data_IF_930547971549
#
_entry.id   IF_930547971549
#
_cell.length_a   1.000
_cell.length_b   1.000
_cell.length_c   1.000
_cell.angle_alpha   90.00
_cell.angle_beta   90.00
_cell.angle_gamma   90.00
#
_symmetry.space_group_name_H-M   'P 1'
#
loop_
_entity.id
_entity.type
_entity.pdbx_description
1 polymer ?
#
# COMPACT_ATOMS: atom_id res chain seq x y z
N UNK A 1 26.83 62.74 0.01
CA UNK A 1 27.96 63.09 -0.69
C UNK A 1 28.40 61.73 -0.13
N UNK A 2 29.22 61.09 -1.49
CA UNK A 2 28.97 61.81 -2.90
C UNK A 2 28.88 59.77 -3.69
N UNK A 3 28.99 60.31 -4.97
CA UNK A 3 28.93 59.02 -5.64
C UNK A 3 27.62 58.01 -5.95
N UNK A 4 26.47 58.72 -6.66
CA UNK A 4 25.62 57.85 -7.24
C UNK A 4 25.24 58.05 -8.32
N UNK A 5 25.97 59.29 -9.46
CA UNK A 5 25.95 59.53 -10.44
C UNK A 5 27.27 59.98 -11.79
N UNK A 6 27.69 58.42 -11.50
CA UNK A 6 28.81 57.96 -12.71
C UNK A 6 28.97 56.73 -13.20
N UNK A 7 27.61 56.11 -13.33
CA UNK A 7 27.70 54.96 -13.73
C UNK A 7 26.48 54.57 -14.97
N UNK A 8 25.94 55.54 -15.46
CA UNK A 8 24.99 54.69 -16.58
C UNK A 8 25.91 55.45 -17.95
N UNK A 9 26.11 53.67 -18.28
CA UNK A 9 27.13 53.89 -20.01
C UNK A 9 28.36 52.78 -19.94
N UNK A 10 28.74 52.49 -18.86
CA UNK A 10 29.48 51.09 -18.74
C UNK A 10 28.71 49.55 -18.76
N UNK A 11 29.35 48.86 -19.92
CA UNK A 11 28.78 47.26 -20.09
C UNK A 11 29.65 46.08 -19.18
N UNK A 12 28.47 45.52 -18.99
CA UNK A 12 29.06 44.54 -17.53
C UNK A 12 30.36 44.07 -17.53
N UNK A 13 30.89 43.70 -18.54
CA UNK A 13 32.57 43.49 -18.13
C UNK A 13 33.60 44.67 -18.30
N UNK A 14 32.97 45.56 -17.89
CA UNK A 14 33.83 47.28 -17.40
C UNK A 14 33.55 47.20 -16.06
N UNK A 15 32.73 46.41 -15.40
CA UNK A 15 32.32 46.76 -13.51
C UNK A 15 32.60 44.94 -13.06
N UNK A 16 32.43 43.99 -13.88
CA UNK A 16 32.79 42.93 -13.47
C UNK A 16 34.21 42.32 -14.06
N UNK A 17 34.88 41.67 -13.56
CA UNK A 17 36.30 40.84 -14.09
C UNK A 17 35.41 39.51 -14.67
N UNK A 18 35.11 39.65 -15.78
CA UNK A 18 34.25 38.05 -16.25
C UNK A 18 34.91 37.13 -16.18
N UNK A 19 35.64 35.83 -15.73
CA UNK A 19 36.65 34.47 -15.43
C UNK A 19 35.33 33.84 -16.31
N UNK A 20 35.90 33.20 -17.67
CA UNK A 20 35.81 31.69 -18.05
C UNK A 20 36.24 30.42 -17.51
N UNK A 21 35.59 30.20 -16.67
CA UNK A 21 35.99 28.58 -15.87
C UNK A 21 34.70 28.03 -15.05
N UNK A 22 34.86 26.73 -14.83
CA UNK A 22 33.75 26.11 -14.48
C UNK A 22 33.81 26.75 -12.79
N UNK A 23 32.76 27.11 -12.12
CA UNK A 23 33.08 27.91 -10.20
C UNK A 23 32.69 26.51 -9.55
N UNK A 24 31.83 25.49 -10.19
CA UNK A 24 30.87 24.82 -9.69
C UNK A 24 31.51 23.75 -9.24
N UNK A 25 32.03 23.33 -8.34
CA UNK A 25 32.82 21.73 -7.27
C UNK A 25 31.65 21.17 -8.12
N UNK A 26 30.43 20.87 -7.52
CA UNK A 26 29.27 20.18 -7.51
C UNK A 26 28.55 19.88 -8.97
N UNK A 27 27.30 19.65 -8.77
CA UNK A 27 26.41 20.07 -9.44
C UNK A 27 25.57 21.44 -9.68
N UNK A 28 24.79 22.01 -10.34
CA UNK A 28 24.28 23.30 -10.22
C UNK A 28 22.87 23.14 -10.98
N UNK A 29 21.97 24.05 -10.75
CA UNK A 29 20.86 23.65 -10.93
C UNK A 29 20.61 25.27 -11.74
N UNK A 30 19.25 25.66 -13.14
CA UNK A 30 19.11 26.81 -13.31
C UNK A 30 18.36 27.44 -12.67
N UNK A 31 18.38 28.78 -13.00
CA UNK A 31 17.11 29.47 -12.17
C UNK A 31 15.98 30.19 -13.18
N UNK A 32 15.27 29.84 -13.23
CA UNK A 32 13.91 30.03 -13.99
C UNK A 32 13.30 31.20 -13.45
N UNK A 33 13.43 33.18 -13.39
CA UNK A 33 12.57 33.59 -13.23
C UNK A 33 11.22 34.01 -13.77
N UNK A 34 11.28 33.35 -15.17
CA UNK A 34 9.40 33.56 -15.66
C UNK A 34 8.36 32.29 -15.51
N UNK A 35 9.53 31.20 -14.21
CA UNK A 35 8.64 29.79 -14.34
C UNK A 35 8.20 30.06 -12.68
N UNK A 36 9.21 30.83 -11.73
CA UNK A 36 9.07 30.43 -10.53
C UNK A 36 9.55 31.62 -10.07
N UNK A 37 8.73 32.19 -8.92
CA UNK A 37 8.92 33.27 -7.77
C UNK A 37 10.26 33.21 -6.98
N UNK A 38 10.93 31.54 -6.57
CA UNK A 38 11.50 31.39 -5.55
C UNK A 38 13.08 32.24 -6.61
N UNK A 39 12.97 32.36 -7.81
CA UNK A 39 14.00 32.14 -9.03
C UNK A 39 14.47 33.44 -9.37
N UNK A 40 13.63 34.68 -8.95
CA UNK A 40 13.72 35.56 -8.97
C UNK A 40 15.31 36.16 -8.52
N UNK A 41 16.44 36.74 -8.69
CA UNK A 41 17.27 37.07 -8.33
C UNK A 41 17.74 38.47 -8.59
N UNK A 42 18.86 39.38 -8.29
CA UNK A 42 19.15 40.64 -8.30
C UNK A 42 20.96 40.69 -7.89
N UNK A 43 21.42 41.20 -9.15
CA UNK A 43 23.20 41.37 -8.79
C UNK A 43 23.09 42.38 -8.24
N UNK A 44 24.36 42.29 -7.04
CA UNK A 44 24.64 43.48 -6.04
C UNK A 44 26.26 44.11 -6.23
N UNK A 45 26.25 44.98 -6.40
CA UNK A 45 27.35 45.78 -6.51
C UNK A 45 28.61 45.29 -6.18
N UNK A 46 28.30 44.30 -4.85
CA UNK A 46 29.76 43.36 -4.69
C UNK A 46 29.66 42.41 -5.60
N UNK A 47 28.59 41.95 -7.14
CA UNK A 47 29.03 40.69 -7.59
C UNK A 47 28.28 39.38 -7.09
N UNK A 48 27.89 39.73 -5.55
CA UNK A 48 26.83 38.52 -5.29
C UNK A 48 25.49 38.68 -5.82
N UNK A 49 24.87 37.55 -5.98
CA UNK A 49 23.39 37.26 -6.50
C UNK A 49 22.67 37.52 -5.19
N UNK A 50 22.08 38.26 -5.15
CA UNK A 50 20.58 38.53 -3.72
C UNK A 50 19.65 37.10 -4.95
N UNK A 51 18.86 37.03 -3.57
CA UNK A 51 17.48 35.90 -4.23
C UNK A 51 16.58 36.34 -3.04
N UNK A 52 15.41 37.12 -3.68
CA UNK A 52 14.44 37.87 -2.08
C UNK A 52 13.53 36.96 -1.43
N UNK A 53 13.29 35.75 -2.35
CA UNK A 53 12.02 34.77 -1.92
C UNK A 53 13.04 33.53 -1.85
N UNK A 54 14.22 33.71 -1.69
CA UNK A 54 15.00 31.83 -1.02
C UNK A 54 15.34 32.34 0.42
N UNK A 55 15.24 31.24 1.27
CA UNK A 55 15.43 30.85 2.64
C UNK A 55 16.67 31.46 2.80
N UNK A 56 16.96 31.79 4.56
CA UNK A 56 17.82 33.45 4.90
C UNK A 56 19.31 32.84 4.37
N UNK A 57 19.31 30.97 4.60
CA UNK A 57 20.95 30.39 4.32
C UNK A 57 21.00 30.73 2.74
N UNK A 58 20.01 31.29 1.57
CA UNK A 58 20.08 30.69 0.57
C UNK A 58 19.96 32.75 -0.28
N UNK A 59 20.40 33.70 0.45
CA UNK A 59 19.26 34.88 -0.12
C UNK A 59 20.47 35.11 -0.77
N UNK A 60 21.74 35.33 -0.37
CA UNK A 60 22.71 35.70 -0.77
C UNK A 60 23.57 34.68 -1.46
N UNK A 61 24.59 34.52 -2.77
CA UNK A 61 25.29 33.68 -3.59
C UNK A 61 25.93 34.30 -3.86
N UNK A 62 27.26 33.46 -3.56
CA UNK A 62 28.63 34.15 -4.47
C UNK A 62 29.01 32.92 -5.90
N UNK A 63 28.87 32.21 -5.39
CA UNK A 63 28.89 31.07 -6.36
C UNK A 63 28.23 30.48 -7.55
N UNK A 64 27.75 31.04 -8.81
CA UNK A 64 27.03 31.11 -9.72
C UNK A 64 28.31 30.90 -11.32
N UNK A 65 27.32 30.50 -12.43
CA UNK A 65 27.68 30.91 -13.50
C UNK A 65 26.61 31.30 -14.49
N UNK A 66 27.06 32.14 -15.54
CA UNK A 66 26.69 32.23 -16.78
C UNK A 66 26.34 30.97 -17.98
N UNK A 67 25.46 30.44 -18.37
CA UNK A 67 25.13 29.97 -19.11
C UNK A 67 24.34 30.08 -20.11
N UNK A 68 25.10 29.79 -21.55
CA UNK A 68 23.86 29.83 -22.91
C UNK A 68 23.52 28.71 -23.05
N UNK A 69 21.95 28.56 -22.75
CA UNK A 69 21.16 27.33 -23.51
C UNK A 69 21.34 27.33 -25.11
N UNK A 70 21.50 26.73 -25.82
CA UNK A 70 21.51 26.67 -27.21
C UNK A 70 20.15 27.12 -27.98
N UNK A 71 19.04 26.88 -27.02
CA UNK A 71 17.82 27.04 -27.67
C UNK A 71 16.93 28.61 -27.19
N UNK A 72 17.84 29.61 -26.47
CA UNK A 72 17.57 30.72 -25.73
C UNK A 72 18.84 31.74 -26.21
N UNK A 73 18.97 32.50 -27.57
CA UNK A 73 20.26 34.02 -27.10
C UNK A 73 20.35 34.73 -26.00
N UNK A 74 20.03 34.39 -24.62
CA UNK A 74 19.91 34.93 -23.65
C UNK A 74 20.94 34.18 -22.56
N UNK A 75 21.64 34.56 -21.82
CA UNK A 75 22.48 34.38 -20.39
C UNK A 75 21.46 33.90 -19.39
N UNK A 76 21.34 32.69 -19.22
CA UNK A 76 20.27 32.22 -17.86
C UNK A 76 21.71 31.98 -16.71
N UNK A 77 21.01 32.50 -15.50
CA UNK A 77 21.66 31.85 -14.55
C UNK A 77 22.28 30.52 -14.18
N UNK A 78 23.06 29.50 -13.53
CA UNK A 78 23.47 28.46 -13.35
C UNK A 78 23.56 28.87 -11.43
N UNK A 79 23.05 28.72 -10.57
CA UNK A 79 23.59 28.75 -8.97
C UNK A 79 24.27 26.79 -8.65
N UNK A 80 25.39 27.30 -8.42
CA UNK A 80 26.69 26.15 -7.52
C UNK A 80 25.59 25.44 -6.27
N UNK A 81 25.45 24.08 -5.89
CA UNK A 81 25.17 23.87 -4.95
C UNK A 81 26.31 23.91 -3.75
N UNK A 82 25.83 24.27 -2.75
CA UNK A 82 27.01 24.73 -1.46
C UNK A 82 27.36 23.00 -0.89
N UNK A 83 28.62 23.16 -0.38
CA UNK A 83 29.53 22.28 0.38
C UNK A 83 28.19 22.24 1.60
N UNK A 84 27.07 21.70 1.80
CA UNK A 84 26.61 21.50 3.15
C UNK A 84 27.11 20.45 3.91
N UNK A 85 27.58 20.35 5.05
CA UNK A 85 28.07 18.75 5.91
C UNK A 85 27.76 18.00 5.55
N UNK A 86 28.61 16.93 5.94
CA UNK A 86 29.35 15.53 4.87
C UNK A 86 27.92 14.72 4.56
N UNK A 87 27.75 15.02 2.98
CA UNK A 87 27.23 14.38 1.96
C UNK A 87 26.43 12.77 2.45
N UNK A 88 27.06 12.39 3.55
CA UNK A 88 27.22 10.76 3.89
C UNK A 88 25.52 10.64 4.43
N UNK A 89 24.91 11.69 4.99
CA UNK A 89 23.69 11.17 5.82
C UNK A 89 22.59 11.44 5.22
N UNK A 90 22.31 12.82 4.33
CA UNK A 90 21.23 12.94 3.10
C UNK A 90 21.31 12.02 1.83
N UNK A 91 23.11 12.15 1.72
CA UNK A 91 22.96 10.85 0.35
C UNK A 91 22.22 9.88 0.35
N UNK A 92 22.31 9.19 1.62
CA UNK A 92 21.41 7.62 2.64
C UNK A 92 20.63 7.84 2.73
N UNK A 93 19.89 8.78 3.01
CA UNK A 93 18.34 9.32 3.18
C UNK A 93 17.97 9.28 1.09
N UNK A 94 18.37 9.59 0.34
CA UNK A 94 17.57 9.58 -0.96
C UNK A 94 18.05 8.18 -1.76
N UNK A 95 18.72 7.30 -0.76
CA UNK A 95 19.08 5.86 -1.32
C UNK A 95 18.33 4.86 -0.83
N UNK A 96 18.06 5.59 0.75
CA UNK A 96 17.26 4.04 1.54
C UNK A 96 15.54 3.98 0.99
N UNK A 97 15.29 5.19 0.56
CA UNK A 97 13.98 5.28 0.21
C UNK A 97 13.07 4.06 -1.24
N UNK A 98 14.14 4.65 -2.22
CA UNK A 98 13.57 4.08 -3.81
C UNK A 98 14.20 2.13 -2.73
N UNK A 99 15.24 2.65 -2.05
CA UNK A 99 15.71 0.59 -1.98
C UNK A 99 14.28 -0.24 -1.23
N UNK A 100 14.05 0.57 -0.42
CA UNK A 100 12.97 -0.02 0.44
C UNK A 100 11.74 -0.44 -0.33
N UNK A 101 11.36 0.64 -0.93
CA UNK A 101 10.19 0.63 -2.12
C UNK A 101 10.00 -0.48 -2.88
N UNK A 102 11.60 -0.91 -3.85
CA UNK A 102 11.77 -1.83 -4.55
C UNK A 102 11.75 -3.06 -4.11
N UNK A 103 12.44 -3.53 -2.24
CA UNK A 103 11.95 -4.32 -2.22
C UNK A 103 10.31 -4.97 -1.61
N UNK A 104 9.84 -3.85 -1.24
CA UNK A 104 8.60 -4.10 -0.50
C UNK A 104 7.35 -4.37 -1.52
N UNK A 105 7.89 -3.96 -2.68
CA UNK A 105 6.52 -4.13 -4.41
C UNK A 105 6.41 -5.24 -4.70
N UNK A 106 7.71 -6.31 -4.81
CA UNK A 106 7.93 -7.42 -5.26
C UNK A 106 6.85 -8.58 -3.73
N UNK A 107 6.77 -8.20 -2.86
CA UNK A 107 6.02 -8.57 -1.62
C UNK A 107 5.11 -8.36 -1.65
N UNK A 108 4.15 -7.15 -2.14
CA UNK A 108 2.63 -6.78 -2.27
C UNK A 108 2.35 -7.30 -3.88
N UNK A 109 2.95 -7.84 -5.00
CA UNK A 109 2.14 -8.13 -5.49
C UNK A 109 1.99 -10.02 -5.58
N UNK A 110 2.99 -10.22 -4.66
CA UNK A 110 3.19 -11.87 -4.27
C UNK A 110 1.74 -12.07 -3.45
N UNK A 111 1.38 -11.03 -2.62
CA UNK A 111 0.26 -10.98 -1.66
C UNK A 111 -0.90 -10.91 -3.47
N UNK A 112 -0.75 -10.51 -3.32
CA UNK A 112 -2.27 -10.10 -4.27
C UNK A 112 -2.32 -11.40 -5.52
N UNK A 113 -0.75 -12.07 -6.02
CA UNK A 113 -0.85 -13.16 -7.10
C UNK A 113 -1.44 -14.11 -5.65
N UNK A 114 -1.23 -14.55 -4.62
CA UNK A 114 -1.58 -15.81 -3.69
C UNK A 114 -2.97 -15.64 -3.34
N UNK A 115 -3.41 -14.18 -2.83
CA UNK A 115 -5.06 -14.12 -2.40
C UNK A 115 -5.53 -14.31 -3.92
N UNK A 116 -5.33 -14.10 -4.95
CA UNK A 116 -5.69 -14.53 -6.60
C UNK A 116 -6.08 -15.45 -7.15
N UNK A 117 -4.62 -16.56 -6.66
CA UNK A 117 -4.65 -17.73 -7.21
C UNK A 117 -5.19 -18.71 -6.16
N UNK A 118 -5.36 -18.37 -4.79
CA UNK A 118 -5.76 -19.93 -4.06
C UNK A 118 -7.67 -19.54 -3.68
N UNK A 119 -8.40 -20.23 -4.46
CA UNK A 119 -9.85 -20.19 -4.87
C UNK A 119 -10.49 -20.20 -3.09
N UNK A 120 -9.32 -20.94 -2.07
CA UNK A 120 -9.77 -20.98 -0.61
C UNK A 120 -10.19 -20.29 -0.22
N UNK A 121 -9.16 -18.44 -0.78
CA UNK A 121 -9.45 -17.21 -0.43
C UNK A 121 -9.88 -16.14 -1.31
N UNK A 122 -11.00 -16.83 -2.23
CA UNK A 122 -11.84 -15.89 -2.54
C UNK A 122 -13.26 -16.12 -2.37
N UNK A 123 -13.33 -15.55 -0.69
CA UNK A 123 -13.76 -15.13 0.34
C UNK A 123 -14.12 -13.23 0.13
N UNK A 124 -15.17 -13.04 1.06
CA UNK A 124 -15.03 -11.83 0.92
C UNK A 124 -14.02 -10.56 1.50
N UNK A 125 -13.54 -11.17 2.41
CA UNK A 125 -12.15 -10.88 3.09
C UNK A 125 -11.01 -10.83 2.01
N UNK A 126 -10.51 -11.92 1.11
CA UNK A 126 -9.52 -12.34 -0.18
C UNK A 126 -10.05 -10.86 -1.08
N UNK A 127 -11.71 -10.50 -1.29
CA UNK A 127 -11.69 -9.73 -2.59
C UNK A 127 -11.45 -8.64 -1.94
N UNK A 128 -11.35 -7.91 -0.53
CA UNK A 128 -11.34 -6.88 -0.39
C UNK A 128 -9.47 -6.56 -0.20
N UNK A 129 -9.31 -7.40 0.55
CA UNK A 129 -7.26 -7.51 0.69
C UNK A 129 -7.17 -7.26 -0.96
N UNK A 130 -7.91 -7.99 -2.14
CA UNK A 130 -6.68 -7.52 -3.01
C UNK A 130 -7.15 -6.67 -3.93
N UNK A 131 -8.23 -5.51 -3.71
CA UNK A 131 -8.67 -4.11 -3.49
C UNK A 131 -7.92 -3.41 -2.75
N UNK A 132 -7.49 -3.93 -1.56
CA UNK A 132 -6.49 -2.85 -0.76
C UNK A 132 -5.34 -2.99 -1.83
N UNK A 133 -4.35 -3.71 -1.68
CA UNK A 133 -3.25 -4.39 -2.08
C UNK A 133 -2.70 -3.77 -3.19
N UNK A 134 -4.14 -4.20 -4.20
CA UNK A 134 -3.41 -3.73 -5.10
C UNK A 134 -3.21 -2.19 -6.12
N UNK A 135 -4.56 -1.42 -5.02
CA UNK A 135 -4.37 -0.09 -5.28
C UNK A 135 -2.80 0.19 -4.10
N UNK A 136 -2.91 0.13 -3.24
CA UNK A 136 -1.00 0.29 -2.73
C UNK A 136 0.07 -0.19 -3.67
N UNK A 137 0.22 -1.32 -4.29
CA UNK A 137 1.21 -1.74 -5.74
C UNK A 137 0.63 -0.56 -6.62
N UNK A 138 -0.05 -0.46 -7.13
CA UNK A 138 -0.36 0.88 -8.20
C UNK A 138 0.14 2.00 -7.68
N UNK A 139 0.02 2.63 -6.74
CA UNK A 139 0.48 3.52 -5.87
C UNK A 139 2.14 3.87 -5.61
N UNK A 140 2.37 2.85 -4.97
CA UNK A 140 3.72 2.39 -4.81
C UNK A 140 4.63 2.40 -5.95
N UNK A 141 4.26 1.60 -7.43
CA UNK A 141 4.84 1.65 -8.53
C UNK A 141 5.44 2.85 -8.93
N UNK A 142 3.99 4.18 -8.87
CA UNK A 142 4.15 5.10 -9.80
C UNK A 142 5.24 6.16 -8.70
N UNK A 143 4.76 5.93 -7.95
CA UNK A 143 5.88 6.96 -6.89
C UNK A 143 7.20 6.17 -6.97
N UNK A 144 7.35 4.89 -7.05
CA UNK A 144 8.96 3.97 -7.37
C UNK A 144 9.42 5.05 -8.49
N UNK A 145 8.46 5.26 -9.48
CA UNK A 145 8.95 5.67 -11.50
C UNK A 145 9.43 7.01 -10.91
N UNK A 146 8.89 7.87 -10.54
CA UNK A 146 9.18 9.35 -9.86
C UNK A 146 10.07 9.45 -9.66
N UNK A 147 10.85 8.77 -8.46
CA UNK A 147 11.81 8.55 -7.73
C UNK A 147 12.96 7.99 -7.82
N UNK A 148 13.32 6.96 -8.96
CA UNK A 148 14.02 6.36 -9.63
C UNK A 148 14.56 7.96 -10.84
N UNK A 149 13.62 8.03 -11.49
CA UNK A 149 13.93 9.29 -12.69
C UNK A 149 13.99 10.52 -12.09
N UNK A 150 15.85 10.57 -11.55
CA UNK A 150 16.37 11.57 -11.36
C UNK A 150 16.71 12.83 -12.34
N UNK A 151 16.66 12.35 -13.72
CA UNK A 151 16.87 13.12 -14.61
C UNK A 151 15.33 13.62 -15.32
N UNK A 152 15.69 15.31 -15.23
CA UNK A 152 14.19 15.89 -15.83
C UNK A 152 13.55 15.70 -17.40
N UNK A 153 13.54 14.49 -17.23
CA UNK A 153 13.19 13.28 -18.51
C UNK A 153 11.63 13.39 -18.20
N UNK A 154 11.11 13.56 -17.42
CA UNK A 154 9.57 13.23 -17.35
C UNK A 154 9.02 14.59 -17.80
N UNK A 155 8.50 14.93 -18.98
CA UNK A 155 7.15 15.50 -19.17
C UNK A 155 6.37 15.74 -18.15
N UNK A 156 6.42 17.20 -18.09
CA UNK A 156 4.74 17.90 -17.51
C UNK A 156 3.62 17.08 -17.28
N UNK A 157 3.69 16.87 -18.39
CA UNK A 157 2.08 16.30 -18.41
C UNK A 157 1.83 14.53 -17.80
N UNK A 158 3.07 13.92 -18.17
CA UNK A 158 3.17 12.37 -17.65
C UNK A 158 3.49 13.07 -16.10
N UNK A 159 3.80 13.61 -15.65
CA UNK A 159 4.29 14.16 -14.15
C UNK A 159 2.83 14.25 -13.32
N UNK A 160 2.10 14.92 -13.86
CA UNK A 160 0.95 15.48 -13.72
C UNK A 160 -0.03 14.54 -13.44
N UNK A 161 -0.13 13.19 -15.09
CA UNK A 161 -0.47 12.29 -15.12
C UNK A 161 -0.23 10.92 -13.71
N UNK A 162 0.94 10.88 -13.22
CA UNK A 162 1.27 10.11 -12.70
C UNK A 162 0.71 10.49 -11.00
N UNK A 163 1.18 11.57 -10.57
CA UNK A 163 0.13 12.75 -9.12
C UNK A 163 -0.72 11.92 -9.11
N UNK A 164 -1.70 12.23 -10.25
CA UNK A 164 -3.00 11.94 -9.52
C UNK A 164 -3.25 10.74 -10.20
N UNK A 165 -2.84 9.51 -10.50
CA UNK A 165 -2.74 7.75 -10.37
C UNK A 165 -2.44 7.61 -9.28
N UNK A 166 -1.52 8.30 -8.42
CA UNK A 166 -0.34 7.46 -7.29
C UNK A 166 -1.58 8.16 -6.16
N UNK A 167 -2.54 9.76 -6.20
CA UNK A 167 -3.17 10.24 -5.36
C UNK A 167 -4.82 9.50 -5.08
N UNK A 168 -5.24 9.01 -6.39
CA UNK A 168 -6.43 8.19 -6.47
C UNK A 168 -5.86 6.97 -5.83
N UNK A 169 -5.00 6.25 -6.21
CA UNK A 169 -4.48 4.94 -5.52
C UNK A 169 -4.18 4.87 -4.38
N UNK A 170 -3.82 6.03 -3.54
CA UNK A 170 -3.63 6.00 -1.69
C UNK A 170 -4.88 5.86 -0.86
N UNK A 171 -6.07 7.26 -1.76
CA UNK A 171 -7.33 7.06 -1.53
C UNK A 171 -8.37 5.72 -1.63
N UNK A 172 -8.28 5.66 -2.73
CA UNK A 172 -8.74 3.79 -2.85
C UNK A 172 -8.03 2.96 -1.84
N UNK A 173 -6.99 2.97 -1.24
CA UNK A 173 -6.31 2.04 -0.32
C UNK A 173 -6.77 2.35 0.97
N UNK A 174 -7.72 3.23 1.45
CA UNK A 174 -7.71 3.97 2.70
C UNK A 174 -9.28 3.50 2.75
N UNK A 175 -9.88 3.77 1.46
CA UNK A 175 -11.52 3.10 1.65
C UNK A 175 -11.83 1.81 1.13
N UNK A 176 -10.90 1.00 0.80
CA UNK A 176 -10.71 -0.35 1.07
C UNK A 176 -10.36 -1.03 2.47
N UNK A 177 -9.62 -0.32 3.21
CA UNK A 177 -9.25 -0.09 4.60
C UNK A 177 -10.53 -0.30 5.10
N UNK A 178 -11.34 0.99 5.34
CA UNK A 178 -12.73 1.44 5.60
C UNK A 178 -13.22 0.42 5.42
N UNK A 179 -13.77 -0.41 4.48
CA UNK A 179 -14.73 -1.44 3.92
C UNK A 179 -14.27 -2.80 5.12
N UNK A 180 -12.95 -2.76 4.67
CA UNK A 180 -12.33 -3.86 5.65
C UNK A 180 -12.88 -4.17 7.08
N UNK A 181 -12.66 -2.83 7.69
CA UNK A 181 -13.08 -2.35 8.87
C UNK A 181 -14.53 -2.66 9.00
N UNK A 182 -15.24 -2.01 8.57
CA UNK A 182 -16.78 -1.87 7.91
C UNK A 182 -17.46 -3.66 7.83
N UNK A 183 -16.94 -4.10 7.37
CA UNK A 183 -17.39 -5.60 7.07
C UNK A 183 -17.19 -6.63 8.35
N UNK A 184 -16.06 -6.66 8.93
CA UNK A 184 -16.16 -7.19 10.00
C UNK A 184 -16.87 -6.75 11.00
N UNK A 185 -16.95 -5.16 11.47
CA UNK A 185 -18.79 -4.52 11.89
C UNK A 185 -19.56 -5.29 11.79
N UNK A 186 -19.67 -5.07 10.79
CA UNK A 186 -20.99 -5.43 10.07
C UNK A 186 -21.26 -7.44 10.57
N UNK A 187 -20.61 -7.94 10.14
CA UNK A 187 -20.22 -9.45 10.15
C UNK A 187 -20.23 -9.59 11.44
N UNK A 188 -19.70 -8.84 13.04
CA UNK A 188 -20.21 -9.32 14.27
C UNK A 188 -21.12 -8.78 14.93
N UNK A 189 -22.04 -7.73 14.03
CA UNK A 189 -23.43 -7.17 14.62
C UNK A 189 -24.54 -7.75 14.81
N UNK A 190 -24.53 -8.84 14.52
CA UNK A 190 -25.21 -9.68 13.99
C UNK A 190 -26.43 -9.83 12.93
N UNK A 191 -26.07 -8.51 12.45
CA UNK A 191 -27.43 -8.30 10.69
C UNK A 191 -27.38 -9.00 9.68
N UNK A 192 -26.56 -10.01 9.87
CA UNK A 192 -26.81 -11.46 8.84
C UNK A 192 -28.45 -12.11 9.28
N UNK A 193 -29.31 -11.52 8.37
CA UNK A 193 -30.50 -11.54 8.20
C UNK A 193 -30.64 -13.29 7.23
N UNK A 194 -31.39 -14.29 7.95
CA UNK A 194 -31.57 -15.74 7.46
C UNK A 194 -31.98 -16.00 6.01
N UNK A 195 -32.33 -14.91 5.44
CA UNK A 195 -32.61 -15.49 3.80
C UNK A 195 -31.91 -15.40 3.06
N UNK A 196 -31.78 -16.22 1.85
CA UNK A 196 -31.50 -16.20 0.94
C UNK A 196 -29.67 -17.28 0.48
N UNK A 197 -29.54 -17.35 -1.09
CA UNK A 197 -28.50 -18.05 -1.33
C UNK A 197 -26.83 -16.95 -1.03
N UNK A 198 -26.15 -17.77 -0.69
CA UNK A 198 -24.75 -16.71 0.33
C UNK A 198 -23.75 -16.60 -0.39
N UNK A 199 -23.98 -16.91 -2.14
CA UNK A 199 -22.92 -16.61 -2.89
C UNK A 199 -23.25 -15.54 -3.33
N UNK A 200 -24.89 -15.14 -3.95
CA UNK A 200 -25.40 -14.02 -4.56
C UNK A 200 -25.34 -13.46 -3.71
N UNK A 201 -25.53 -13.06 -2.28
CA UNK A 201 -25.69 -11.83 -1.38
C UNK A 201 -24.33 -11.50 -1.48
N UNK A 202 -23.16 -12.46 -1.02
CA UNK A 202 -21.75 -12.03 -1.20
C UNK A 202 -21.11 -11.13 -2.49
N UNK A 203 -21.89 -12.05 -3.72
CA UNK A 203 -21.05 -10.94 -4.75
C UNK A 203 -22.15 -9.66 -4.56
N UNK A 204 -22.91 -9.39 -4.53
CA UNK A 204 -24.08 -8.31 -4.26
C UNK A 204 -23.02 -7.50 -3.07
N UNK A 205 -23.14 -7.99 -2.23
CA UNK A 205 -21.87 -7.23 -0.96
C UNK A 205 -20.70 -6.62 -1.66
N UNK A 206 -20.12 -7.42 -2.35
CA UNK A 206 -18.54 -6.99 -2.95
C UNK A 206 -18.77 -5.82 -3.93
N UNK A 207 -19.63 -5.80 -5.17
CA UNK A 207 -19.95 -4.87 -5.74
C UNK A 207 -20.51 -3.58 -5.31
N UNK A 208 -21.50 -3.54 -4.22
CA UNK A 208 -21.93 -2.54 -3.26
C UNK A 208 -20.45 -1.86 -2.64
N UNK A 209 -19.81 -2.57 -2.07
CA UNK A 209 -18.47 -2.45 -1.18
C UNK A 209 -17.14 -1.76 -2.45
N UNK A 210 -17.21 -2.20 -3.37
CA UNK A 210 -16.22 -1.92 -4.63
C UNK A 210 -16.83 -0.26 -5.27
N UNK A 211 -18.49 -0.06 -5.54
CA UNK A 211 -18.64 1.11 -5.77
C UNK A 211 -18.52 2.02 -4.95
N UNK A 212 -18.64 1.93 -3.43
CA UNK A 212 -18.22 3.02 -2.17
C UNK A 212 -16.87 3.38 -2.41
N UNK A 213 -16.25 2.10 -2.59
CA UNK A 213 -14.64 2.39 -2.15
C UNK A 213 -13.76 2.77 -3.69
N UNK A 214 -14.06 2.76 -4.66
CA UNK A 214 -13.77 3.18 -5.82
C UNK A 214 -14.14 4.80 -6.37
N UNK A 215 -15.85 4.80 -5.78
CA UNK A 215 -16.46 5.88 -6.03
C UNK A 215 -15.72 7.46 -5.43
N UNK A 216 -15.89 6.89 -3.60
CA UNK A 216 -15.45 8.17 -2.76
C UNK A 216 -13.84 8.25 -3.40
N UNK A 217 -13.00 7.80 -3.44
CA UNK A 217 -11.50 7.83 -4.09
C UNK A 217 -11.79 8.58 -5.09
N UNK A 218 -12.45 8.63 -6.71
CA UNK A 218 -12.81 9.42 -7.70
C UNK A 218 -13.43 10.27 -7.57
N UNK A 219 -14.93 10.45 -6.18
CA UNK A 219 -14.84 11.71 -6.23
C UNK A 219 -13.82 12.91 -5.17
N UNK A 220 -13.11 12.51 -4.43
CA UNK A 220 -11.74 12.73 -3.85
C UNK A 220 -11.20 13.53 -4.87
N UNK A 221 -10.46 12.40 -6.23
CA UNK A 221 -9.55 12.92 -7.13
C UNK A 221 -9.87 13.79 -7.84
N UNK A 222 -11.31 13.52 -8.46
CA UNK A 222 -12.15 14.44 -9.08
C UNK A 222 -12.22 16.38 -8.91
N UNK A 223 -12.98 16.21 -7.14
CA UNK A 223 -12.57 17.28 -6.60
C UNK A 223 -11.03 17.97 -6.86
N UNK A 224 -10.02 17.55 -6.55
CA UNK A 224 -9.04 17.81 -6.62
C UNK A 224 -8.48 18.19 -7.75
N UNK A 225 -8.88 17.69 -9.19
CA UNK A 225 -8.68 18.06 -10.24
C UNK A 225 -9.47 18.83 -10.82
N UNK A 226 -10.83 19.41 -10.57
CA UNK A 226 -11.29 20.42 -10.61
C UNK A 226 -10.72 21.65 -9.89
N UNK A 227 -10.11 21.39 -9.08
CA UNK A 227 -9.77 22.89 -8.20
C UNK A 227 -8.45 22.99 -8.77
N UNK A 228 -7.68 22.15 -9.29
CA UNK A 228 -6.81 22.34 -10.26
C UNK A 228 -6.72 23.07 -11.49
N UNK A 229 -7.64 22.26 -12.13
CA UNK A 229 -7.57 22.48 -13.72
C UNK A 229 -8.78 23.82 -13.88
N UNK A 230 -9.42 24.44 -13.04
CA UNK A 230 -10.57 25.26 -12.91
C UNK A 230 -10.03 26.72 -12.92
N UNK A 231 -9.84 27.33 -14.27
CA UNK A 231 -9.37 28.78 -13.61
C UNK A 231 -9.99 29.74 -12.81
N UNK A 232 -11.23 29.47 -13.13
CA UNK A 232 -12.54 30.12 -12.31
C UNK A 232 -12.92 30.04 -10.70
N UNK A 233 -11.83 28.94 -10.57
CA UNK A 233 -11.81 28.94 -8.67
C UNK A 233 -11.34 30.10 -7.99
N UNK A 234 -11.74 31.24 -6.89
CA UNK A 234 -11.59 32.17 -6.11
C UNK A 234 -9.67 32.33 -5.90
N UNK A 235 -9.36 32.86 -5.99
CA UNK A 235 -7.98 32.88 -5.93
C UNK A 235 -7.33 32.48 -4.48
N UNK A 236 -8.71 33.12 -3.24
CA UNK A 236 -9.08 33.15 -2.11
C UNK A 236 -9.23 31.36 -1.99
N UNK A 237 -9.08 30.54 -2.57
CA UNK A 237 -9.14 28.98 -2.50
C UNK A 237 -7.99 28.55 -2.50
N UNK A 238 -7.27 27.45 -1.51
CA UNK A 238 -5.86 27.10 -2.04
C UNK A 238 -5.95 26.07 -2.78
N UNK A 239 -5.59 26.04 -4.30
CA UNK A 239 -5.03 25.68 -5.00
C UNK A 239 -4.19 24.50 -4.81
N UNK A 240 -3.94 23.03 -5.46
CA UNK A 240 -3.40 22.21 -5.44
C UNK A 240 -2.12 22.51 -6.20
N UNK A 241 -2.24 23.19 -7.32
CA UNK A 241 -0.54 23.53 -8.45
C UNK A 241 -0.09 22.23 -8.75
N UNK A 242 -0.70 21.32 -8.31
CA UNK A 242 0.16 19.80 -9.14
C UNK A 242 1.17 20.10 -10.53
N UNK A 243 2.35 19.54 -10.07
CA UNK A 243 3.30 19.26 -11.25
C UNK A 243 3.91 20.73 -11.42
N UNK A 244 4.01 21.66 -10.61
CA UNK A 244 4.76 23.01 -10.92
C UNK A 244 6.18 22.95 -10.43
N UNK A 245 6.39 22.95 -9.09
CA UNK A 245 8.08 22.69 -9.24
C UNK A 245 8.17 21.15 -8.74
N UNK A 246 7.53 20.26 -8.43
CA UNK A 246 7.80 19.10 -7.98
C UNK A 246 6.67 17.96 -8.48
N UNK A 247 6.50 16.71 -8.92
CA UNK A 247 5.42 15.72 -9.51
C UNK A 247 4.72 15.71 -8.18
N UNK A 248 4.18 16.55 -7.35
CA UNK A 248 2.96 16.23 -6.59
C UNK A 248 2.85 17.42 -6.26
N UNK A 249 1.79 17.70 -4.97
CA UNK A 249 1.39 19.11 -4.74
C UNK A 249 2.31 19.76 -3.86
N UNK A 250 2.04 21.12 -4.64
CA UNK A 250 2.95 22.11 -4.57
C UNK A 250 3.01 22.62 -3.25
N UNK A 251 2.10 23.24 -2.78
CA UNK A 251 1.89 23.27 -1.63
C UNK A 251 1.62 22.53 -0.36
N UNK A 252 1.79 22.63 1.05
CA UNK A 252 1.66 21.62 2.08
C UNK A 252 0.33 21.48 2.37
N UNK A 253 0.18 22.99 2.61
CA UNK A 253 -1.60 23.01 2.78
C UNK A 253 -2.58 22.37 2.03
N UNK A 254 -2.65 22.61 0.52
CA UNK A 254 -3.47 21.58 -0.39
C UNK A 254 -3.06 20.37 -0.35
N UNK A 255 -1.59 19.81 -0.20
CA UNK A 255 -1.91 18.26 0.16
C UNK A 255 -2.47 18.00 1.74
N UNK A 256 -2.62 18.60 2.35
CA UNK A 256 -3.28 18.47 3.48
C UNK A 256 -4.90 18.40 4.12
N UNK A 257 -5.16 19.44 2.80
CA UNK A 257 -6.79 19.49 2.84
C UNK A 257 -7.04 18.42 1.85
N UNK A 258 -6.54 18.49 0.75
CA UNK A 258 -7.16 17.48 -0.30
C UNK A 258 -6.64 16.37 -0.21
N UNK A 259 -5.31 15.55 0.18
CA UNK A 259 -4.78 14.21 0.61
C UNK A 259 -5.09 13.81 1.97
N UNK A 260 -4.53 14.64 2.48
CA UNK A 260 -4.49 14.07 4.36
C UNK A 260 -6.17 14.05 4.59
N UNK A 261 -6.89 14.97 4.75
CA UNK A 261 -8.28 15.08 5.20
C UNK A 261 -8.92 14.29 4.65
N UNK A 262 -9.48 14.06 3.51
CA UNK A 262 -9.93 12.67 3.35
C UNK A 262 -9.71 11.30 4.03
N UNK A 263 -8.30 11.19 4.55
CA UNK A 263 -7.55 10.06 4.56
C UNK A 263 -7.66 9.93 6.42
N UNK A 264 -7.70 10.56 6.88
CA UNK A 264 -7.83 11.65 8.40
C UNK A 264 -8.95 10.83 8.90
N UNK A 265 -9.86 11.10 8.32
CA UNK A 265 -11.92 10.63 8.44
C UNK A 265 -11.98 9.55 7.95
N UNK A 266 -11.26 8.70 7.25
CA UNK A 266 -11.23 7.48 6.83
C UNK A 266 -10.95 6.81 8.39
N UNK A 267 -9.81 6.83 8.79
CA UNK A 267 -8.83 6.79 10.04
C UNK A 267 -9.68 6.91 10.78
N UNK A 268 -10.36 8.06 11.40
CA UNK A 268 -10.94 8.32 12.63
C UNK A 268 -12.16 7.12 12.46
N UNK A 269 -12.90 7.05 10.80
CA UNK A 269 -14.05 6.17 11.42
C UNK A 269 -13.40 4.54 11.50
N UNK A 270 -12.78 4.04 10.94
CA UNK A 270 -11.69 2.84 11.78
C UNK A 270 -11.63 2.93 12.83
N UNK A 271 -10.93 3.50 13.18
CA UNK A 271 -10.67 3.59 14.72
C UNK A 271 -12.41 3.35 15.58
N UNK A 272 -13.54 3.84 15.18
CA UNK A 272 -14.94 4.29 15.76
C UNK A 272 -15.26 2.51 15.43
N UNK A 273 -15.00 2.04 14.38
CA UNK A 273 -15.52 0.63 13.58
C UNK A 273 -14.63 -0.09 14.86
N UNK A 274 -13.27 -0.29 14.96
CA UNK A 274 -12.58 -0.88 15.46
C UNK A 274 -12.94 -1.29 17.40
N UNK A 275 -13.20 -0.27 18.00
CA UNK A 275 -13.28 0.03 19.11
C UNK A 275 -14.82 -0.59 19.18
N UNK A 276 -15.96 -0.37 18.39
CA UNK A 276 -17.53 -0.90 17.94
C UNK A 276 -17.13 -2.33 18.17
N UNK A 277 -15.78 -3.00 17.56
CA UNK A 277 -15.80 -4.57 17.22
C UNK A 277 -15.56 -5.25 18.34
N UNK A 278 -14.36 -4.43 19.07
CA UNK A 278 -13.89 -5.20 19.95
C UNK A 278 -14.93 -5.03 21.26
N UNK A 279 -15.53 -4.02 21.77
CA UNK A 279 -16.91 -4.39 22.71
C UNK A 279 -17.61 -5.60 22.24
N UNK A 280 -18.07 -4.99 21.07
CA UNK A 280 -18.73 -6.64 20.26
C UNK A 280 -18.26 -7.83 20.71
N UNK A 281 -17.38 -8.39 20.32
CA UNK A 281 -16.40 -9.55 20.77
C UNK A 281 -16.26 -9.99 21.91
N UNK A 282 -16.05 -8.97 22.95
CA UNK A 282 -16.33 -9.06 24.11
C UNK A 282 -17.51 -9.20 24.86
N UNK A 283 -18.51 -8.36 24.54
CA UNK A 283 -19.51 -8.86 24.97
C UNK A 283 -20.66 -10.53 24.05
N UNK A 284 -20.50 -10.16 22.98
CA UNK A 284 -20.81 -12.07 22.30
C UNK A 284 -19.56 -12.98 23.38
N UNK A 285 -18.31 -13.09 23.74
CA UNK A 285 -17.95 -13.85 24.15
C UNK A 285 -18.67 -14.21 25.91
N UNK A 286 -18.88 -13.26 26.22
CA UNK A 286 -19.80 -13.26 27.47
C UNK A 286 -20.67 -13.74 27.46
N UNK A 287 -21.62 -13.78 26.47
CA UNK A 287 -22.77 -14.39 26.61
C UNK A 287 -22.74 -15.84 25.58
N UNK A 288 -21.40 -16.00 24.81
CA UNK A 288 -21.13 -17.57 24.43
C UNK A 288 -20.65 -18.52 25.28
N UNK A 289 -19.77 -18.12 26.74
CA UNK A 289 -20.09 -18.97 27.48
C UNK A 289 -20.60 -20.00 27.72
N UNK A 290 -21.76 -19.77 27.75
CA UNK A 290 -23.01 -20.40 28.28
C UNK A 290 -23.95 -21.46 27.19
N UNK A 291 -23.97 -21.29 26.15
CA UNK A 291 -24.14 -21.78 24.88
C UNK A 291 -24.05 -21.69 23.45
N UNK A 292 -22.99 -22.68 23.09
CA UNK A 292 -22.71 -23.05 21.65
C UNK A 292 -22.55 -24.53 21.10
N UNK A 293 -23.45 -24.67 19.32
CA UNK A 293 -23.20 -25.59 18.89
C UNK A 293 -22.03 -25.62 18.70
N UNK A 294 -21.58 -26.36 17.51
CA UNK A 294 -20.36 -26.75 16.97
C UNK A 294 -20.03 -25.85 15.76
N UNK A 295 -20.96 -25.40 14.69
CA UNK A 295 -20.96 -24.91 13.75
C UNK A 295 -20.89 -23.12 13.89
N UNK A 296 -20.84 -22.62 14.70
CA UNK A 296 -21.14 -20.96 14.95
C UNK A 296 -19.75 -20.50 15.56
N UNK A 297 -19.38 -21.90 16.57
CA UNK A 297 -17.96 -21.32 17.09
C UNK A 297 -17.27 -21.29 15.90
N UNK A 298 -16.49 -22.33 14.85
CA UNK A 298 -15.99 -22.33 14.30
C UNK A 298 -16.06 -20.93 13.08
N UNK A 299 -16.98 -20.97 12.96
CA UNK A 299 -17.29 -19.54 11.87
C UNK A 299 -16.63 -18.11 13.16
N UNK A 300 -17.25 -18.20 14.23
CA UNK A 300 -17.06 -16.77 14.83
C UNK A 300 -15.41 -16.69 15.31
N UNK A 301 -14.53 -18.13 15.31
CA UNK A 301 -13.24 -18.22 15.53
C UNK A 301 -12.50 -17.19 13.88
N UNK A 302 -13.17 -18.29 12.92
CA UNK A 302 -12.60 -17.74 11.58
C UNK A 302 -12.15 -15.74 11.79
N UNK A 303 -13.93 -15.09 11.83
CA UNK A 303 -14.14 -13.89 11.84
C UNK A 303 -13.12 -12.84 12.97
N UNK A 304 -12.94 -14.38 13.90
CA UNK A 304 -11.94 -13.16 15.13
C UNK A 304 -10.29 -13.57 14.31
N UNK A 305 -9.76 -14.27 13.60
CA UNK A 305 -8.87 -14.16 13.34
C UNK A 305 -8.41 -13.14 12.52
N UNK A 306 -9.86 -13.14 11.65
CA UNK A 306 -9.36 -11.82 10.67
C UNK A 306 -9.57 -10.59 11.11
N UNK A 307 -10.54 -10.45 12.41
CA UNK A 307 -10.42 -9.29 13.21
C UNK A 307 -8.96 -8.70 13.28
N UNK A 308 -8.39 -9.92 14.21
CA UNK A 308 -6.89 -9.70 14.55
C UNK A 308 -5.75 -9.31 13.34
N UNK A 309 -5.99 -9.69 12.21
CA UNK A 309 -5.16 -9.77 11.50
C UNK A 309 -5.29 -8.17 10.12
N UNK A 310 -6.68 -7.53 10.88
CA UNK A 310 -7.02 -6.20 10.55
C UNK A 310 -6.95 -5.26 11.06
N UNK A 311 -6.79 -5.57 12.49
CA UNK A 311 -5.98 -4.97 13.74
C UNK A 311 -4.58 -4.49 13.41
N UNK A 312 -4.12 -5.53 13.43
CA UNK A 312 -2.30 -5.40 12.86
C UNK A 312 -2.23 -4.78 11.82
N UNK A 313 -3.17 -5.17 10.80
CA UNK A 313 -2.97 -3.84 9.62
C UNK A 313 -3.45 -2.70 9.63
N UNK A 314 -4.22 -2.48 10.43
CA UNK A 314 -4.37 -1.36 10.47
C UNK A 314 -3.60 -0.35 11.59
N UNK A 315 -3.16 -0.94 13.04
CA UNK A 315 -1.57 -0.36 13.43
C UNK A 315 -0.72 -0.14 13.00
N UNK A 316 -0.37 -1.24 11.90
CA UNK A 316 1.08 -1.11 10.93
C UNK A 316 0.44 0.89 10.27
N UNK A 317 -0.54 0.95 9.42
CA UNK A 317 -0.78 1.51 8.62
C UNK A 317 -1.31 2.66 9.17
N UNK A 318 -1.84 2.55 10.13
CA UNK A 318 -2.59 4.07 11.33
C UNK A 318 -1.01 4.23 12.13
N UNK A 319 -0.16 3.70 12.28
CA UNK A 319 0.88 4.48 13.02
C UNK A 319 1.80 4.88 11.94
N UNK A 320 1.83 4.74 10.51
CA UNK A 320 3.01 5.11 9.74
C UNK A 320 1.56 6.71 9.06
N UNK A 321 0.89 6.45 9.03
CA UNK A 321 0.31 7.86 8.42
C UNK A 321 0.18 8.82 9.40
N UNK A 322 -0.28 8.14 11.10
CA UNK A 322 -0.04 9.50 12.02
C UNK A 322 1.17 9.98 12.19
N UNK A 323 2.35 9.33 11.88
CA UNK A 323 3.40 9.65 11.90
C UNK A 323 3.65 10.41 10.60
N UNK A 324 3.46 10.28 9.56
CA UNK A 324 3.48 11.33 8.67
C UNK A 324 3.10 12.37 8.40
N UNK A 325 1.35 12.64 9.17
CA UNK A 325 1.08 13.89 9.60
C UNK A 325 1.90 14.72 10.63
N UNK A 326 2.51 13.76 11.56
CA UNK A 326 3.49 14.81 12.90
C UNK A 326 4.68 15.46 12.32
N UNK A 327 4.77 14.67 10.62
CA UNK A 327 6.25 15.12 10.25
C UNK A 327 6.04 16.30 9.53
N UNK A 328 4.64 16.02 9.36
CA UNK A 328 4.30 17.01 8.44
C UNK A 328 3.92 18.64 9.38
N UNK A 329 3.31 18.20 10.60
CA UNK A 329 3.49 19.48 11.73
C UNK A 329 4.64 19.86 12.38
N UNK A 330 5.61 19.38 12.44
CA UNK A 330 6.62 19.17 13.35
C UNK A 330 8.08 19.31 12.23
N UNK A 331 7.90 20.00 11.11
CA UNK A 331 8.79 20.22 10.22
C UNK A 331 10.57 20.71 11.25
N UNK A 332 10.08 21.33 12.80
CA UNK A 332 11.60 21.98 13.24
C UNK A 332 11.94 20.81 13.88
N UNK A 333 11.51 18.89 13.53
CA UNK A 333 11.93 18.14 14.36
C UNK A 333 13.58 17.45 13.77
N UNK A 334 14.44 17.03 14.69
CA UNK A 334 15.61 16.51 14.16
C UNK A 334 15.24 14.98 12.90
N UNK A 335 16.01 14.89 12.01
CA UNK A 335 15.54 13.90 10.89
C UNK A 335 15.71 12.62 11.87
N UNK A 336 16.83 12.20 12.19
CA UNK A 336 16.28 10.95 13.16
C UNK A 336 15.32 10.57 13.65
N UNK A 337 14.37 11.48 14.14
CA UNK A 337 13.20 11.09 14.79
C UNK A 337 12.02 10.71 13.16
N UNK A 338 12.35 10.52 12.35
CA UNK A 338 11.63 9.91 11.30
C UNK A 338 11.61 8.53 10.68
N UNK A 339 13.65 8.44 11.10
CA UNK A 339 13.52 7.10 10.20
C UNK A 339 12.95 5.58 10.52
N UNK A 340 12.74 5.69 11.76
CA UNK A 340 11.91 4.67 12.08
C UNK A 340 10.54 4.30 11.43
N UNK A 341 10.06 5.72 11.29
CA UNK A 341 8.88 5.70 10.49
C UNK A 341 8.74 5.62 8.76
N UNK A 342 10.05 6.25 8.37
CA UNK A 342 10.31 5.84 7.05
C UNK A 342 10.75 4.25 6.43
N UNK A 343 11.32 3.92 7.36
CA UNK A 343 11.76 2.90 7.42
C UNK A 343 10.63 1.43 7.70
N UNK A 344 9.81 1.95 8.20
CA UNK A 344 8.10 1.32 8.65
C UNK A 344 7.26 1.54 7.00
N UNK A 345 7.42 2.61 6.72
CA UNK A 345 6.59 3.13 5.23
C UNK A 345 7.21 2.16 4.13
N UNK A 346 8.77 2.35 4.03
CA UNK A 346 9.09 1.60 3.16
C UNK A 346 9.04 0.05 3.18
N UNK A 347 9.12 -0.36 4.07
CA UNK A 347 9.14 -1.91 4.44
C UNK A 347 7.58 -2.09 3.95
N UNK A 348 6.44 -1.35 3.87
CA UNK A 348 5.18 -1.56 4.30
C UNK A 348 4.88 -2.78 3.67
N UNK A 349 4.95 -2.83 2.54
CA UNK A 349 4.74 -4.35 1.53
C UNK A 349 5.10 -5.64 1.84
N UNK A 350 6.72 -5.64 2.51
CA UNK A 350 7.19 -6.59 3.32
C UNK A 350 6.11 -7.08 4.58
N UNK A 351 5.73 -5.60 5.48
CA UNK A 351 4.82 -5.89 6.70
C UNK A 351 3.34 -6.69 6.41
N UNK A 352 3.03 -6.39 4.59
CA UNK A 352 1.84 -6.21 4.90
C UNK A 352 1.95 -8.21 4.41
N UNK A 353 2.79 -8.67 3.58
CA UNK A 353 2.84 -10.23 3.37
C UNK A 353 3.60 -11.07 4.29
N UNK A 354 4.05 -10.51 5.04
CA UNK A 354 3.72 -11.53 6.90
C UNK A 354 3.28 -11.45 7.00
N UNK A 355 2.15 -10.22 7.12
CA UNK A 355 0.98 -10.22 8.06
C UNK A 355 -0.36 -11.42 7.26
N UNK A 356 -0.12 -11.46 5.92
CA UNK A 356 -1.24 -12.02 5.52
C UNK A 356 -0.71 -13.42 4.32
N UNK A 357 0.32 -13.50 4.29
CA UNK A 357 0.57 -14.72 3.24
C UNK A 357 2.16 -15.56 3.98
N UNK A 358 2.77 -15.13 4.96
CA UNK A 358 3.90 -16.31 5.71
C UNK A 358 2.97 -16.76 6.95
N UNK A 359 1.74 -17.08 6.47
CA UNK A 359 1.27 -18.26 7.96
C UNK A 359 1.13 -19.37 7.14
N UNK A 360 1.69 -20.60 8.19
CA UNK A 360 1.61 -22.04 7.59
C UNK A 360 0.54 -22.49 6.56
N UNK A 361 -0.77 -21.82 7.61
CA UNK A 361 -1.99 -22.37 6.75
C UNK A 361 -1.89 -21.84 5.36
N UNK A 362 -1.58 -20.56 4.84
CA UNK A 362 -1.40 -20.27 3.10
C UNK A 362 -0.44 -21.14 2.69
N UNK A 363 0.94 -21.49 3.59
CA UNK A 363 2.22 -22.05 2.86
C UNK A 363 1.59 -23.58 2.39
N UNK A 364 0.78 -23.69 3.26
CA UNK A 364 0.11 -25.65 3.14
C UNK A 364 -0.83 -25.47 2.09
N UNK A 365 -1.97 -24.48 1.63
CA UNK A 365 -2.34 -24.44 0.71
C UNK A 365 -1.74 -24.14 -0.44
N UNK A 366 -0.87 -23.40 -0.82
CA UNK A 366 0.04 -23.30 -1.84
C UNK A 366 0.72 -24.64 -2.05
N UNK A 367 1.56 -25.28 -1.20
CA UNK A 367 2.26 -26.63 -1.75
C UNK A 367 1.23 -27.57 -2.41
N UNK A 368 -0.35 -27.86 -1.39
CA UNK A 368 -1.38 -28.61 -2.02
C UNK A 368 -1.67 -28.17 -3.31
N UNK A 369 -2.02 -26.71 -3.92
CA UNK A 369 -2.41 -26.55 -5.16
C UNK A 369 -1.16 -26.28 -6.45
N UNK A 370 0.16 -26.28 -5.95
CA UNK A 370 1.51 -26.45 -6.85
C UNK A 370 1.95 -28.37 -6.79
N UNK A 371 1.48 -28.77 -6.00
CA UNK A 371 1.99 -30.44 -6.31
C UNK A 371 3.00 -30.55 -5.20
N UNK A 372 3.47 -30.02 -4.45
CA UNK A 372 4.64 -29.96 -3.61
C UNK A 372 4.15 -30.92 -2.69
N UNK A 373 3.65 -32.05 -2.58
CA UNK A 373 3.13 -32.98 -1.45
C UNK A 373 4.76 -33.50 -1.12
N UNK A 374 4.76 -32.88 0.09
CA UNK A 374 6.02 -33.74 0.86
C UNK A 374 6.15 -34.53 0.70
N UNK A 375 6.81 -35.35 0.30
CA UNK A 375 7.53 -36.92 0.17
C UNK A 375 7.68 -37.35 1.84
N UNK A 376 6.93 -37.08 2.61
CA UNK A 376 7.18 -37.88 3.77
C UNK A 376 8.57 -36.95 4.69
N UNK A 377 7.86 -36.20 5.38
CA UNK A 377 9.42 -35.46 6.31
C UNK A 377 8.15 -35.19 7.67
N UNK A 378 6.78 -34.87 7.45
CA UNK A 378 6.10 -34.56 8.89
C UNK A 378 4.74 -35.93 9.18
N UNK A 379 5.42 -37.04 9.15
CA UNK A 379 4.50 -38.02 9.72
C UNK A 379 5.11 -38.30 11.09
N UNK A 380 5.11 -37.45 12.01
CA UNK A 380 4.98 -37.69 13.52
C UNK A 380 3.92 -38.42 14.19
N UNK A 381 4.13 -39.70 13.65
CA UNK A 381 3.14 -40.37 14.19
C UNK A 381 2.43 -39.97 16.05
N UNK A 382 1.59 -40.39 16.00
CA UNK A 382 0.50 -40.42 17.39
C UNK A 382 1.07 -41.79 17.82
N UNK A 383 1.64 -41.54 19.06
CA UNK A 383 2.02 -42.87 19.81
C UNK A 383 1.58 -42.39 20.69
N UNK A 384 -0.13 -42.00 21.22
CA UNK A 384 -0.85 -42.62 22.21
C UNK A 384 -0.48 -43.72 22.62
N UNK A 385 -0.03 -43.89 23.40
CA UNK A 385 0.57 -44.78 24.64
C UNK A 385 -1.01 -44.71 25.83
N UNK A 386 -2.07 -45.26 26.12
CA UNK A 386 -2.56 -45.95 27.19
C UNK A 386 -2.51 -47.10 26.72
N UNK A 387 -2.07 -47.53 28.72
CA UNK A 387 -2.06 -48.72 28.66
C UNK A 387 -3.46 -49.14 29.13
N UNK A 388 -3.63 -50.76 29.27
CA UNK A 388 -4.17 -51.52 29.80
C UNK A 388 -4.05 -52.94 29.44
N UNK A 389 -3.67 -53.35 30.20
CA UNK A 389 -2.96 -55.33 30.70
C UNK A 389 -4.51 -55.63 30.46
N UNK A 390 -3.69 -57.37 29.82
CA UNK A 390 -4.90 -58.72 30.39
C UNK A 390 -5.82 -58.94 29.49
N UNK A 391 -5.75 -60.21 28.95
CA UNK A 391 -5.52 -61.07 29.23
C UNK A 391 -5.64 -62.36 28.01
N UNK A 392 -4.75 -63.60 28.05
CA UNK A 392 -4.64 -64.50 27.65
C UNK A 392 -5.70 -65.61 27.00
N UNK A 393 -5.51 -66.20 25.63
CA UNK A 393 -5.94 -67.49 25.24
C UNK A 393 -5.46 -67.98 24.55
N UNK A 394 -4.48 -69.02 24.65
CA UNK A 394 -3.63 -69.67 24.09
C UNK A 394 -4.41 -71.24 23.65
N UNK A 395 -4.42 -71.61 22.52
CA UNK A 395 -4.81 -72.53 21.91
C UNK A 395 -3.72 -73.07 20.67
N UNK A 396 -3.09 -73.79 21.05
CA UNK A 396 -2.34 -75.22 20.36
C UNK A 396 -3.12 -76.10 19.76
N UNK A 397 -3.61 -76.83 18.46
CA UNK A 397 -2.27 -77.16 18.01
C UNK A 397 -2.61 -78.17 16.94
N UNK A 398 -1.52 -77.94 15.69
CA UNK A 398 -1.31 -78.78 14.85
C UNK A 398 -2.38 -80.05 14.06
N UNK A 399 -2.31 -80.46 12.32
CA UNK A 399 -2.18 -81.42 11.73
C UNK A 399 -2.51 -80.46 10.25
N UNK A 400 -1.54 -81.12 9.03
CA UNK A 400 -1.40 -80.85 7.72
C UNK A 400 -2.02 -81.55 7.06
N UNK A 401 -1.69 -81.07 5.77
CA UNK A 401 -1.31 -81.21 4.47
C UNK A 401 -2.64 -82.04 3.46
N UNK A 402 -3.37 -81.82 2.89
CA UNK A 402 -3.54 -82.01 1.24
C UNK A 402 -4.22 -82.97 0.77
N UNK A 403 -5.28 -82.89 -0.19
CA UNK A 403 -5.70 -83.03 -1.22
C UNK A 403 -7.28 -82.76 -1.66
N UNK A 404 -6.70 -82.85 -3.19
CA UNK A 404 -7.98 -82.52 -3.85
C UNK A 404 -9.33 -83.35 -3.74
N UNK A 405 -10.47 -83.14 -4.30
CA UNK A 405 -11.56 -83.56 -5.36
C UNK A 405 -12.68 -83.27 -5.69
N UNK A 406 -12.97 -83.05 -6.97
CA UNK A 406 -14.47 -82.70 -7.07
C UNK A 406 -15.11 -83.55 -6.42
N UNK A 407 -16.71 -83.36 -6.68
CA UNK A 407 -17.99 -84.03 -7.06
C UNK A 407 -19.03 -82.46 -6.83
N UNK A 408 -19.45 -82.29 -8.69
CA UNK A 408 -20.63 -81.36 -8.91
C UNK A 408 -21.37 -82.44 -9.01
N UNK A 409 -22.93 -81.69 -8.75
CA UNK A 409 -23.71 -82.18 -10.07
C UNK A 409 -24.84 -80.89 -10.26
N UNK A 410 -25.24 -80.59 -11.29
CA UNK A 410 -26.64 -80.15 -11.74
C UNK A 410 -27.40 -78.53 -11.30
N UNK A 411 -27.15 -77.62 -11.99
CA UNK A 411 -27.89 -77.79 -13.50
C UNK A 411 -29.51 -77.16 -12.64
N UNK A 412 -30.13 -76.14 -13.13
CA UNK A 412 -30.95 -75.51 -13.76
C UNK A 412 -31.16 -74.29 -13.78
N UNK A 413 -30.91 -73.64 -15.01
CA UNK A 413 -31.49 -72.01 -14.98
C UNK A 413 -33.04 -72.10 -14.87
N UNK A 414 -33.20 -70.31 -14.23
CA UNK A 414 -34.35 -70.17 -15.39
C UNK A 414 -33.94 -68.68 -15.14
N UNK A 415 -34.12 -67.80 -15.90
CA UNK A 415 -34.22 -66.43 -16.36
C UNK A 415 -35.64 -65.69 -15.83
N UNK A 416 -35.58 -64.80 -14.85
CA UNK A 416 -36.27 -63.34 -15.03
C UNK A 416 -37.55 -63.34 -16.50
N UNK A 417 -38.84 -63.73 -16.30
CA UNK A 417 -39.75 -63.17 -17.11
C UNK A 417 -40.46 -61.59 -16.39
N UNK A 418 -40.63 -60.68 -16.80
CA UNK A 418 -41.41 -59.93 -16.61
C UNK A 418 -43.08 -60.01 -16.82
N UNK A 419 -44.13 -59.41 -15.49
CA UNK A 419 -45.10 -59.17 -15.94
C UNK A 419 -45.73 -58.09 -15.13
N UNK A 420 -45.76 -56.71 -15.44
CA UNK A 420 -46.22 -55.66 -14.56
C UNK A 420 -47.88 -56.15 -15.02
N UNK A 421 -48.84 -55.74 -13.83
CA UNK A 421 -50.09 -55.47 -14.22
C UNK A 421 -50.60 -55.11 -12.84
N UNK A 422 -50.79 -53.97 -12.18
CA UNK A 422 -51.72 -53.38 -11.11
C UNK A 422 -53.29 -52.80 -11.95
N UNK A 423 -54.04 -53.38 -11.38
CA UNK A 423 -55.95 -52.74 -11.92
C UNK A 423 -56.01 -52.99 -10.65
N UNK A 424 -57.18 -52.27 -10.29
CA UNK A 424 -58.56 -51.65 -9.15
C UNK A 424 -58.04 -51.64 -7.70
N UNK A 425 -58.14 -50.32 -7.19
CA UNK A 425 -59.21 -49.49 -7.30
C UNK A 425 -59.32 -47.98 -8.08
#
# INVERSE_FOLDING_TARGET
MNDTTERTGKTLDQVFLLAVYNPCKFDRYLLDPDLSLSDQYMFLDNGSLYRPYATESEMFVKSYCLVILENKNKYDIAVCFKEDLPINLEENAVVYYPVGVLISMPCLLATFVVYSVLPELRNMHGYTLRGYVGSLFVAYTFLAVIQLDRSTAISHTVCITFAFIIHFSFLASFFWLNVMCFDIWWTFGGFRSLQGSIGQRERKKFVMYSIYAWGCASLFTTICAIMDFVPSVPKELIRPEIGLTKCWFNTDEARAIYFYGPMSVTVICNICLFISTALKIVRHKQDTAHHLRSSESRRHDDNKQWFNLYLKLFIVMGINWSMEIISWLFKSAPPYVWYLTDLTNTLQGLIIFIIFVWKEKIKRLLLKRFGCQDRGLFSRNSTRSGCHSSASRTCTTTSGVSMQEKVNPYVQTNCRAKSSSDEAD
#
